data_IF_324483003253
#
_entry.id   IF_324483003253
#
_cell.length_a   1.000
_cell.length_b   1.000
_cell.length_c   1.000
_cell.angle_alpha   90.00
_cell.angle_beta   90.00
_cell.angle_gamma   90.00
#
_symmetry.space_group_name_H-M   'P 1'
#
loop_
_entity.id
_entity.type
_entity.pdbx_description
1 polymer ?
#
# COMPACT_ATOMS: atom_id res chain seq x y z
N UNK A 1 23.12 -14.20 -17.57
CA UNK A 1 22.58 -12.73 -16.77
C UNK A 1 22.74 -12.89 -15.32
N UNK A 2 23.14 -12.26 -14.50
CA UNK A 2 23.60 -12.44 -12.68
C UNK A 2 21.97 -11.28 -12.25
N UNK A 3 21.69 -12.13 -10.46
CA UNK A 3 20.75 -11.11 -10.25
C UNK A 3 21.48 -11.11 -8.92
N UNK A 4 21.44 -9.85 -8.54
CA UNK A 4 21.79 -9.92 -7.16
C UNK A 4 20.52 -9.33 -5.81
N UNK A 5 20.27 -9.87 -4.94
CA UNK A 5 19.97 -8.77 -3.72
C UNK A 5 20.36 -7.85 -3.11
N UNK A 6 19.94 -6.74 -2.97
CA UNK A 6 20.45 -6.11 -2.07
C UNK A 6 19.71 -5.41 -0.85
N UNK A 7 19.79 -6.01 0.10
CA UNK A 7 19.07 -5.42 1.57
C UNK A 7 19.84 -4.51 2.61
N UNK A 8 19.06 -3.25 3.48
CA UNK A 8 19.59 -3.03 4.45
C UNK A 8 18.89 -3.61 5.49
N UNK A 9 19.72 -3.73 6.38
CA UNK A 9 18.53 -4.73 7.63
C UNK A 9 19.03 -3.79 8.83
N UNK A 10 18.75 -4.12 10.12
CA UNK A 10 18.73 -3.37 11.31
C UNK A 10 17.83 -4.26 12.62
N UNK A 11 17.98 -4.95 13.39
CA UNK A 11 17.87 -5.79 14.43
C UNK A 11 15.97 -6.25 13.95
N UNK A 12 16.38 -7.73 13.04
CA UNK A 12 15.38 -8.36 12.05
C UNK A 12 15.82 -9.72 12.23
N UNK A 13 16.58 -10.02 13.19
CA UNK A 13 16.63 -11.29 13.47
C UNK A 13 15.79 -12.73 13.50
N UNK A 14 14.46 -11.73 13.72
CA UNK A 14 13.08 -12.95 13.96
C UNK A 14 12.69 -13.36 12.44
N UNK A 15 13.01 -11.92 11.43
CA UNK A 15 11.81 -12.42 9.97
C UNK A 15 12.97 -12.34 9.15
N UNK A 16 14.26 -12.28 9.27
CA UNK A 16 15.51 -12.24 7.71
C UNK A 16 15.37 -14.00 7.59
N UNK A 17 15.47 -14.82 7.84
CA UNK A 17 15.94 -16.11 7.75
C UNK A 17 14.28 -16.82 7.12
N UNK A 18 13.30 -16.18 7.20
CA UNK A 18 12.48 -16.84 5.83
C UNK A 18 12.76 -16.13 5.07
N UNK A 19 13.01 -14.23 5.08
CA UNK A 19 12.79 -13.38 3.86
C UNK A 19 13.98 -14.10 2.66
N UNK A 20 15.41 -14.62 3.83
CA UNK A 20 16.10 -15.09 3.13
C UNK A 20 16.05 -16.04 2.04
N UNK A 21 15.58 -17.05 3.03
CA UNK A 21 15.32 -18.39 2.68
C UNK A 21 14.33 -18.52 1.23
N UNK A 22 13.38 -17.63 1.21
CA UNK A 22 12.21 -17.30 0.12
C UNK A 22 12.59 -16.89 -1.01
N UNK A 23 13.88 -16.50 -1.29
CA UNK A 23 14.46 -15.58 -2.19
C UNK A 23 15.75 -16.18 -2.82
N UNK A 24 16.14 -17.04 -2.13
CA UNK A 24 17.46 -17.61 -2.48
C UNK A 24 17.51 -18.88 -3.38
N UNK A 25 16.40 -18.73 -4.04
CA UNK A 25 16.32 -19.32 -5.12
C UNK A 25 16.86 -18.75 -6.32
N UNK A 26 15.68 -17.09 -6.28
CA UNK A 26 15.61 -16.50 -7.17
C UNK A 26 16.96 -15.51 -7.73
N UNK A 27 18.19 -15.45 -6.79
CA UNK A 27 19.14 -14.46 -7.38
C UNK A 27 20.26 -15.41 -7.46
N UNK A 28 21.01 -14.79 -7.31
CA UNK A 28 22.93 -15.24 -7.56
C UNK A 28 23.97 -14.81 -6.62
N UNK A 29 23.50 -13.84 -5.99
CA UNK A 29 24.11 -13.36 -4.90
C UNK A 29 23.40 -12.64 -3.76
N UNK A 30 23.93 -12.85 -2.87
CA UNK A 30 22.92 -11.78 -1.99
C UNK A 30 24.25 -11.03 -0.66
N UNK A 31 23.70 -9.43 -0.79
CA UNK A 31 24.48 -8.66 -0.04
C UNK A 31 23.73 -7.97 1.22
N UNK A 32 23.91 -8.33 2.22
CA UNK A 32 23.43 -7.61 3.53
C UNK A 32 24.04 -6.07 3.86
N UNK A 33 23.51 -5.31 4.05
CA UNK A 33 24.21 -4.18 4.63
C UNK A 33 23.92 -3.91 5.79
N UNK A 34 24.56 -4.09 6.51
CA UNK A 34 23.72 -3.38 8.32
C UNK A 34 23.96 -1.93 8.68
N UNK A 35 23.40 -1.56 9.23
CA UNK A 35 22.47 -0.11 9.72
C UNK A 35 22.88 -0.02 11.17
N UNK A 36 23.25 -0.83 12.02
CA UNK A 36 23.95 -1.12 13.39
C UNK A 36 22.45 -2.02 13.93
N UNK A 37 22.88 -3.24 13.53
CA UNK A 37 22.17 -4.15 14.55
C UNK A 37 22.77 -4.58 15.75
N UNK A 38 22.15 -4.73 16.69
CA UNK A 38 22.39 -5.12 18.27
C UNK A 38 22.21 -6.66 18.84
N UNK A 39 21.34 -7.48 18.00
CA UNK A 39 20.98 -8.64 17.63
C UNK A 39 21.30 -9.83 16.96
N UNK A 40 21.08 -11.14 17.09
CA UNK A 40 21.32 -11.91 16.17
C UNK A 40 21.27 -11.58 14.24
N UNK A 41 20.77 -10.56 14.02
CA UNK A 41 20.78 -10.17 12.64
C UNK A 41 21.79 -10.85 11.51
N UNK A 42 23.03 -10.70 12.21
CA UNK A 42 24.42 -10.77 11.36
C UNK A 42 24.15 -11.90 11.31
N UNK A 43 24.24 -12.96 12.03
CA UNK A 43 24.66 -14.56 12.27
C UNK A 43 23.68 -15.38 11.52
N UNK A 44 22.79 -14.58 11.20
CA UNK A 44 21.20 -15.29 10.18
C UNK A 44 21.98 -14.53 8.72
N UNK A 45 22.09 -13.84 8.45
CA UNK A 45 22.28 -13.03 7.48
C UNK A 45 23.55 -14.15 6.80
N UNK A 46 24.80 -13.97 7.68
CA UNK A 46 25.78 -15.15 7.35
C UNK A 46 25.84 -16.91 7.00
N UNK A 47 24.74 -17.22 7.95
CA UNK A 47 24.39 -18.42 7.89
C UNK A 47 23.37 -18.78 6.58
N UNK A 48 22.74 -17.86 5.77
CA UNK A 48 21.78 -17.91 4.68
C UNK A 48 22.81 -17.75 3.68
N UNK A 49 23.98 -17.01 4.06
CA UNK A 49 25.12 -17.02 2.58
C UNK A 49 25.28 -15.81 1.90
N UNK A 50 24.64 -14.73 3.03
CA UNK A 50 24.97 -13.44 2.84
C UNK A 50 26.61 -12.69 2.63
N UNK A 51 26.32 -11.91 2.16
CA UNK A 51 28.10 -11.00 2.03
C UNK A 51 26.93 -9.86 3.09
N UNK A 52 28.19 -9.57 4.08
CA UNK A 52 28.10 -8.60 5.08
C UNK A 52 28.79 -7.60 4.57
N UNK A 53 28.01 -6.19 4.25
CA UNK A 53 28.92 -4.96 4.74
C UNK A 53 28.51 -4.38 6.04
N UNK A 54 29.45 -3.11 6.52
CA UNK A 54 28.21 -2.50 7.57
C UNK A 54 28.73 -1.09 6.85
N UNK A 55 27.06 -0.24 7.46
CA UNK A 55 27.08 0.79 7.23
C UNK A 55 26.70 1.66 8.38
N UNK A 56 27.52 3.22 8.47
CA UNK A 56 26.94 4.05 9.89
C UNK A 56 25.54 4.46 9.25
N UNK A 57 24.41 4.57 9.77
CA UNK A 57 23.36 4.87 9.77
C UNK A 57 23.50 6.16 10.03
N UNK A 58 22.64 7.08 8.88
CA UNK A 58 23.08 8.84 8.79
C UNK A 58 21.93 9.17 8.82
N UNK A 59 20.72 8.99 9.04
CA UNK A 59 19.36 8.93 8.77
C UNK A 59 18.57 9.28 7.06
N UNK A 60 19.55 8.06 6.66
CA UNK A 60 18.91 8.43 5.46
C UNK A 60 19.11 6.77 4.34
N UNK A 61 17.68 6.87 4.26
CA UNK A 61 17.55 5.17 3.76
C UNK A 61 17.96 5.21 2.13
N UNK A 62 18.23 6.19 1.50
CA UNK A 62 18.81 6.05 0.07
C UNK A 62 20.10 6.12 -0.09
N UNK A 63 21.04 6.36 0.77
CA UNK A 63 22.00 6.44 0.60
C UNK A 63 22.51 4.69 1.50
N UNK A 64 21.93 4.55 2.27
CA UNK A 64 22.04 2.59 2.54
C UNK A 64 21.93 2.06 1.06
N UNK A 65 20.30 1.92 1.18
CA UNK A 65 20.45 1.59 -0.69
C UNK A 65 21.30 1.32 -1.45
N UNK A 66 21.90 2.71 -1.88
CA UNK A 66 22.80 2.76 -2.63
C UNK A 66 24.49 2.27 -2.31
N UNK A 67 24.27 1.97 -1.15
CA UNK A 67 25.68 1.58 -0.97
C UNK A 67 25.65 0.09 -1.22
N UNK A 68 24.60 -0.18 -0.39
CA UNK A 68 24.32 -2.10 -1.19
C UNK A 68 24.20 -2.62 -2.28
N UNK A 69 23.30 -1.58 -3.28
CA UNK A 69 23.76 -1.43 -4.47
C UNK A 69 24.95 -1.49 -5.00
N UNK A 70 25.84 -0.72 -4.86
CA UNK A 70 27.18 -0.70 -5.38
C UNK A 70 28.15 -1.86 -4.92
N UNK A 71 27.58 -2.59 -3.71
CA UNK A 71 28.62 -3.91 -3.52
C UNK A 71 27.82 -5.59 -4.47
N UNK A 72 27.04 -5.24 -5.03
CA UNK A 72 26.41 -6.37 -5.81
C UNK A 72 27.12 -6.26 -7.15
N UNK A 73 27.81 -7.70 -7.25
CA UNK A 73 28.04 -7.52 -8.73
C UNK A 73 27.21 -8.58 -10.08
N UNK A 74 25.65 -8.35 -9.87
CA UNK A 74 25.05 -8.88 -11.00
C UNK A 74 24.79 -7.69 -11.65
N UNK A 75 24.07 -8.44 -13.04
CA UNK A 75 23.76 -6.83 -13.86
C UNK A 75 22.35 -6.10 -13.60
N UNK A 76 21.53 -7.05 -12.97
CA UNK A 76 20.09 -6.98 -12.44
C UNK A 76 20.26 -6.54 -11.12
N UNK A 77 19.38 -5.79 -10.40
CA UNK A 77 19.41 -5.54 -8.70
C UNK A 77 18.32 -5.65 -8.33
N UNK A 78 17.91 -6.69 -7.46
CA UNK A 78 16.78 -7.03 -6.66
C UNK A 78 16.94 -6.40 -5.21
N UNK A 79 15.69 -5.35 -4.76
CA UNK A 79 16.05 -5.01 -3.61
C UNK A 79 14.07 -5.54 -3.14
N UNK A 80 14.48 -6.28 -1.75
CA UNK A 80 13.78 -6.13 -0.84
C UNK A 80 13.80 -5.76 0.98
N UNK A 81 12.95 -5.93 1.76
CA UNK A 81 12.55 -5.70 3.44
C UNK A 81 12.80 -7.17 4.03
N UNK A 82 13.72 -6.77 5.08
CA UNK A 82 13.56 -8.33 5.72
C UNK A 82 12.70 -8.76 6.20
N UNK A 83 11.25 -7.76 6.38
CA UNK A 83 10.10 -8.89 6.66
C UNK A 83 9.05 -8.81 5.67
N UNK A 84 9.91 -9.18 4.28
CA UNK A 84 9.29 -8.99 2.95
C UNK A 84 9.57 -10.71 2.64
N UNK A 85 8.84 -11.49 2.68
CA UNK A 85 8.91 -13.32 2.07
C UNK A 85 8.46 -13.22 0.87
N UNK A 86 8.62 -13.94 0.19
CA UNK A 86 8.71 -14.35 -1.65
C UNK A 86 7.16 -14.89 -1.72
N UNK A 87 6.00 -14.71 -1.85
CA UNK A 87 5.02 -15.88 -2.24
C UNK A 87 4.80 -16.37 -3.61
N UNK A 88 4.79 -15.91 -4.51
CA UNK A 88 4.55 -15.56 -5.64
C UNK A 88 5.68 -15.39 -6.75
N UNK A 89 6.22 -16.27 -7.72
CA UNK A 89 7.53 -15.58 -8.80
C UNK A 89 8.52 -16.96 -8.30
N UNK A 90 9.10 -16.61 -9.36
CA UNK A 90 10.15 -17.71 -9.94
C UNK A 90 11.88 -16.66 -10.53
N UNK A 91 12.79 -17.59 -10.17
CA UNK A 91 13.89 -16.68 -11.06
C UNK A 91 13.32 -16.30 -12.74
N UNK A 92 13.20 -17.36 -13.59
CA UNK A 92 12.53 -17.26 -14.50
C UNK A 92 12.22 -15.95 -14.76
N UNK A 93 10.95 -15.88 -14.20
CA UNK A 93 10.17 -14.19 -14.22
C UNK A 93 11.06 -13.07 -14.03
N UNK A 94 11.89 -13.10 -13.67
CA UNK A 94 13.19 -11.71 -13.33
C UNK A 94 14.24 -11.86 -14.35
N UNK A 95 14.76 -12.94 -15.24
CA UNK A 95 15.50 -13.69 -16.28
C UNK A 95 14.24 -12.85 -17.37
N UNK A 96 13.45 -13.00 -17.72
CA UNK A 96 12.25 -12.87 -19.16
C UNK A 96 12.14 -11.88 -18.93
N UNK A 97 12.12 -11.01 -17.84
CA UNK A 97 11.75 -9.40 -17.79
C UNK A 97 13.02 -8.66 -18.13
N UNK A 98 14.09 -9.11 -17.36
CA UNK A 98 15.21 -8.24 -17.94
C UNK A 98 15.74 -8.44 -19.06
N UNK A 99 15.68 -9.23 -19.77
CA UNK A 99 16.21 -9.71 -21.17
C UNK A 99 15.25 -8.61 -22.24
N UNK A 100 14.10 -9.10 -21.40
CA UNK A 100 12.89 -8.26 -22.57
C UNK A 100 12.36 -7.01 -22.60
N UNK A 101 13.06 -6.33 -21.09
CA UNK A 101 13.29 -4.94 -21.18
C UNK A 101 14.27 -4.51 -20.08
N UNK A 102 15.25 -4.08 -20.83
CA UNK A 102 16.50 -4.02 -20.55
C UNK A 102 16.63 -2.47 -20.36
N UNK A 103 16.05 -1.50 -20.45
CA UNK A 103 16.10 -0.51 -19.88
C UNK A 103 14.24 0.08 -19.16
N UNK A 104 14.61 -1.18 -18.17
CA UNK A 104 13.04 -1.05 -17.64
C UNK A 104 13.04 -0.83 -16.05
N UNK A 105 12.18 -0.46 -15.39
CA UNK A 105 12.20 -0.92 -13.48
C UNK A 105 10.95 -1.48 -13.71
N UNK A 106 11.47 -2.89 -13.09
CA UNK A 106 10.19 -3.90 -12.52
C UNK A 106 9.64 -3.83 -11.16
N UNK A 107 8.19 -3.74 -11.54
CA UNK A 107 7.96 -3.17 -9.84
C UNK A 107 7.08 -4.79 -9.52
N UNK A 108 7.29 -4.62 -8.94
CA UNK A 108 6.81 -6.36 -7.64
C UNK A 108 5.41 -5.56 -7.03
N UNK A 109 5.10 -6.80 -6.66
CA UNK A 109 3.89 -6.71 -5.96
C UNK A 109 3.85 -6.89 -4.40
N UNK A 110 3.79 -5.83 -3.63
CA UNK A 110 3.78 -6.16 -2.02
C UNK A 110 2.10 -6.38 -1.66
N UNK A 111 1.93 -7.85 -0.69
CA UNK A 111 1.19 -7.90 -0.02
C UNK A 111 1.16 -7.42 1.87
N UNK A 112 0.77 -6.27 2.02
CA UNK A 112 1.08 -6.09 3.27
C UNK A 112 -0.25 -6.36 4.12
N UNK A 113 -0.24 -7.41 5.01
CA UNK A 113 -1.40 -7.66 5.82
C UNK A 113 -1.66 -6.55 7.55
N UNK A 114 -2.71 -6.47 7.54
CA UNK A 114 -3.04 -5.49 8.94
C UNK A 114 -4.34 -6.24 9.46
N UNK A 115 -4.71 -5.63 10.78
CA UNK A 115 -6.26 -5.48 11.29
C UNK A 115 -7.00 -4.86 11.23
N UNK A 116 -8.18 -5.24 10.38
CA UNK A 116 -9.43 -4.27 10.06
C UNK A 116 -10.22 -4.56 11.02
N UNK A 117 -11.14 -4.50 11.91
CA UNK A 117 -11.71 -4.68 13.27
C UNK A 117 -11.31 -6.06 13.74
N UNK A 118 -12.32 -6.93 13.52
CA UNK A 118 -11.75 -8.28 14.05
C UNK A 118 -11.10 -9.25 12.82
N UNK A 119 -10.88 -8.49 11.87
CA UNK A 119 -10.47 -8.93 10.69
C UNK A 119 -9.03 -9.09 10.31
N UNK A 120 -8.43 -9.95 9.74
CA UNK A 120 -7.13 -9.86 9.34
C UNK A 120 -7.52 -9.39 7.34
N UNK A 121 -7.26 -8.40 7.26
CA UNK A 121 -6.94 -7.91 6.18
C UNK A 121 -5.77 -7.34 5.06
N UNK A 122 -5.93 -7.48 3.86
CA UNK A 122 -4.54 -6.43 3.20
C UNK A 122 -4.48 -5.86 1.73
N UNK A 123 -3.73 -5.03 1.70
CA UNK A 123 -3.63 -3.97 1.11
C UNK A 123 -2.02 -4.46 -0.17
N UNK A 124 -2.21 -4.20 -0.92
CA UNK A 124 -1.52 -4.33 -1.82
C UNK A 124 -0.85 -3.05 -2.73
N UNK A 125 0.22 -3.45 -3.08
CA UNK A 125 0.98 -2.33 -3.87
C UNK A 125 1.91 -2.59 -4.90
N UNK A 126 2.33 -1.99 -5.94
CA UNK A 126 3.15 -2.13 -6.90
C UNK A 126 4.54 -1.27 -6.60
N UNK A 127 5.62 -1.73 -5.84
CA UNK A 127 6.86 -1.06 -5.80
C UNK A 127 7.93 -1.32 -7.12
N UNK A 128 8.75 -0.18 -6.87
CA UNK A 128 10.41 -0.42 -7.78
C UNK A 128 11.36 -1.14 -7.04
N UNK A 129 11.54 -2.59 -7.64
CA UNK A 129 12.17 -3.30 -6.66
C UNK A 129 13.49 -3.95 -7.64
N UNK A 130 12.84 -3.99 -8.98
CA UNK A 130 14.00 -4.84 -9.62
C UNK A 130 14.61 -4.18 -10.80
N UNK A 131 15.70 -3.52 -11.29
CA UNK A 131 16.17 -2.72 -12.18
C UNK A 131 17.83 -3.36 -12.16
N UNK A 132 17.81 -2.90 -13.50
CA UNK A 132 19.95 -3.15 -14.38
C UNK A 132 20.33 -2.14 -13.71
N UNK A 133 21.64 -2.96 -12.96
CA UNK A 133 22.73 -2.24 -12.13
C UNK A 133 23.11 -1.04 -12.61
N UNK A 134 23.14 0.35 -11.83
CA UNK A 134 23.79 1.66 -12.20
C UNK A 134 22.86 2.98 -11.64
N UNK A 135 21.34 2.07 -11.71
CA UNK A 135 20.50 3.34 -10.83
C UNK A 135 20.51 3.80 -9.53
N UNK A 136 20.40 4.94 -8.78
CA UNK A 136 20.40 5.31 -7.86
C UNK A 136 19.06 5.45 -7.18
N UNK A 137 18.74 5.39 -6.11
CA UNK A 137 17.80 6.06 -5.16
C UNK A 137 18.14 7.56 -4.70
N UNK A 138 16.31 7.85 -4.31
CA UNK A 138 16.99 9.41 -4.17
C UNK A 138 15.63 9.42 -3.08
N UNK A 139 15.61 10.28 -1.87
CA UNK A 139 15.34 10.76 -0.91
C UNK A 139 15.51 10.15 0.33
N UNK A 140 15.95 10.73 1.61
CA UNK A 140 15.96 9.89 2.94
C UNK A 140 15.35 9.21 3.08
N UNK A 141 14.06 9.17 3.12
CA UNK A 141 12.83 7.84 3.18
C UNK A 141 11.43 8.14 2.18
N UNK A 142 10.67 6.96 1.57
CA UNK A 142 10.03 6.91 1.00
C UNK A 142 10.92 7.28 -0.13
N UNK A 143 12.06 6.19 -0.45
CA UNK A 143 13.30 6.48 -1.85
C UNK A 143 12.61 6.39 -2.93
N UNK A 144 12.88 6.92 -4.09
CA UNK A 144 12.70 6.43 -5.42
C UNK A 144 13.76 6.34 -6.46
N UNK A 145 13.92 5.07 -7.44
CA UNK A 145 14.84 5.18 -8.34
C UNK A 145 14.66 6.25 -8.81
N UNK A 146 15.90 7.37 -8.99
CA UNK A 146 15.78 8.45 -10.20
C UNK A 146 16.28 7.81 -11.35
N UNK A 147 15.05 8.02 -12.19
CA UNK A 147 15.73 7.36 -13.70
C UNK A 147 14.04 7.91 -14.71
N UNK A 148 14.84 7.78 -15.80
CA UNK A 148 13.85 8.47 -16.96
C UNK A 148 13.19 6.33 -17.64
N UNK A 149 13.52 5.61 -16.95
CA UNK A 149 12.77 4.17 -17.38
C UNK A 149 11.30 4.09 -16.88
N UNK A 150 11.05 3.41 -18.09
CA UNK A 150 9.62 2.63 -17.87
C UNK A 150 9.80 1.75 -16.80
N UNK A 151 8.31 1.98 -16.27
CA UNK A 151 7.96 1.27 -14.87
C UNK A 151 7.28 -0.23 -15.59
N UNK A 152 7.36 -1.34 -14.66
CA UNK A 152 6.54 -2.09 -15.78
C UNK A 152 6.21 -3.40 -14.12
N UNK A 153 5.06 -3.95 -14.32
CA UNK A 153 4.70 -4.78 -13.13
C UNK A 153 5.89 -6.41 -13.57
N UNK A 154 6.23 -7.19 -12.71
CA UNK A 154 6.90 -8.51 -12.80
C UNK A 154 5.91 -9.51 -11.95
N UNK A 155 5.59 -10.30 -12.52
CA UNK A 155 4.90 -11.33 -11.95
C UNK A 155 5.88 -11.84 -10.51
N UNK A 156 6.26 -10.62 -9.62
CA UNK A 156 6.73 -11.55 -8.48
C UNK A 156 6.11 -10.67 -7.55
N UNK A 157 5.36 -11.55 -6.60
CA UNK A 157 4.49 -10.90 -5.55
C UNK A 157 5.35 -11.21 -3.85
N UNK A 158 5.70 -10.14 -2.94
CA UNK A 158 6.24 -10.90 -1.87
C UNK A 158 4.82 -10.40 -0.53
N UNK A 159 4.92 -10.90 0.79
CA UNK A 159 3.76 -10.83 1.85
C UNK A 159 4.92 -10.32 2.74
N UNK A 160 4.36 -8.74 2.93
CA UNK A 160 4.55 -8.15 3.81
C UNK A 160 3.92 -8.45 5.65
N UNK A 161 4.80 -9.48 5.95
CA UNK A 161 4.20 -10.08 7.36
C UNK A 161 4.17 -8.67 8.20
N UNK A 162 4.83 -7.69 8.50
CA UNK A 162 4.67 -6.64 9.45
C UNK A 162 4.36 -6.52 10.77
N UNK A 163 5.10 -7.94 11.62
CA UNK A 163 5.23 -7.98 12.92
C UNK A 163 4.28 -7.04 13.59
N UNK A 164 3.46 -6.95 14.13
CA UNK A 164 2.62 -5.52 14.83
C UNK A 164 3.27 -4.34 14.83
N UNK A 165 2.93 -3.45 13.83
CA UNK A 165 2.83 -2.40 14.39
C UNK A 165 3.98 -1.66 15.88
N UNK A 166 4.79 -1.73 14.91
CA UNK A 166 6.35 -1.11 15.68
C UNK A 166 5.98 0.32 15.16
N UNK A 167 5.24 1.58 16.09
CA UNK A 167 5.05 3.18 15.42
C UNK A 167 6.16 3.46 15.02
N UNK A 168 6.41 4.06 13.82
CA UNK A 168 7.79 4.24 13.05
C UNK A 168 7.17 5.66 12.42
N UNK A 169 6.08 6.08 13.19
CA UNK A 169 5.49 7.45 12.29
C UNK A 169 6.54 8.44 12.88
N UNK A 170 7.00 8.72 14.57
CA UNK A 170 7.83 9.42 14.83
C UNK A 170 9.12 9.98 14.21
N UNK A 171 9.76 8.94 14.15
CA UNK A 171 11.31 8.67 13.25
C UNK A 171 11.00 9.07 12.07
N UNK A 172 10.10 8.77 10.99
CA UNK A 172 9.58 8.59 9.49
C UNK A 172 9.49 10.10 9.14
N UNK A 173 8.35 11.15 10.41
CA UNK A 173 7.88 12.34 10.41
C UNK A 173 8.91 13.62 10.39
N UNK A 174 10.31 12.90 11.55
CA UNK A 174 11.05 13.65 11.57
C UNK A 174 12.00 13.72 9.99
N UNK A 175 12.41 12.57 9.57
CA UNK A 175 13.19 12.51 8.18
C UNK A 175 12.00 13.22 7.08
N UNK A 176 11.17 13.40 6.72
CA UNK A 176 9.93 13.71 6.00
C UNK A 176 10.08 15.63 6.03
N UNK A 177 10.10 15.63 7.70
CA UNK A 177 10.20 17.08 7.90
C UNK A 177 10.93 17.69 7.28
N UNK A 178 12.04 17.11 7.25
CA UNK A 178 13.65 17.93 7.16
C UNK A 178 14.10 17.84 5.72
N UNK A 179 13.21 16.88 4.90
CA UNK A 179 13.17 16.67 4.05
C UNK A 179 12.79 18.11 2.88
N UNK A 180 11.65 18.39 3.90
CA UNK A 180 10.33 19.38 3.46
C UNK A 180 11.07 20.72 3.42
N UNK A 181 11.95 20.75 4.31
CA UNK A 181 12.92 22.20 4.17
C UNK A 181 13.74 22.36 2.89
N UNK A 182 13.89 21.71 2.48
CA UNK A 182 14.36 21.81 0.74
C UNK A 182 13.65 22.53 0.10
N UNK A 183 12.50 21.88 -0.09
CA UNK A 183 11.41 22.22 -0.92
C UNK A 183 10.12 22.18 -0.39
N UNK A 184 9.76 23.61 0.34
CA UNK A 184 8.03 23.18 1.13
C UNK A 184 7.27 22.95 0.13
N UNK A 185 7.15 22.98 -1.01
CA UNK A 185 5.67 22.82 -1.82
C UNK A 185 5.86 21.42 -3.16
N UNK A 186 6.83 20.21 -2.49
CA UNK A 186 7.68 18.80 -3.05
C UNK A 186 5.97 18.00 -2.69
N UNK A 187 4.74 17.84 -3.45
CA UNK A 187 3.98 17.29 -3.08
C UNK A 187 4.12 16.05 -2.98
N UNK A 188 4.86 14.70 -3.26
CA UNK A 188 5.45 13.72 -2.99
C UNK A 188 6.07 13.68 -1.37
N UNK A 189 6.45 14.82 -1.22
CA UNK A 189 6.84 14.38 0.70
C UNK A 189 5.80 14.96 1.23
N UNK A 190 4.80 16.10 0.66
CA UNK A 190 3.60 16.33 1.37
C UNK A 190 2.71 15.47 1.56
N UNK A 191 2.80 14.49 0.46
CA UNK A 191 1.34 13.38 0.74
C UNK A 191 2.12 12.52 1.42
N UNK A 192 3.67 12.13 1.59
CA UNK A 192 4.00 10.89 2.49
C UNK A 192 4.12 11.20 4.06
N UNK A 193 3.60 12.87 4.42
CA UNK A 193 3.57 13.23 5.39
C UNK A 193 2.23 12.81 6.06
N UNK A 194 1.25 13.47 5.03
CA UNK A 194 -0.27 13.21 5.20
C UNK A 194 -0.58 11.68 5.24
N UNK A 195 0.46 11.00 4.58
CA UNK A 195 0.14 9.43 4.72
C UNK A 195 0.52 9.26 6.28
N UNK A 196 1.62 9.31 6.56
CA UNK A 196 2.04 8.72 7.92
C UNK A 196 1.54 9.51 9.19
N UNK A 197 1.18 10.63 8.78
CA UNK A 197 0.20 11.43 9.97
C UNK A 197 -1.49 10.71 9.87
N UNK A 198 -1.81 10.24 8.88
CA UNK A 198 -3.51 9.82 8.55
C UNK A 198 -3.04 8.11 9.29
N UNK A 199 -2.03 7.21 9.01
CA UNK A 199 -1.97 5.95 9.67
C UNK A 199 -1.58 5.98 11.06
N UNK A 200 -1.25 7.14 11.44
CA UNK A 200 -0.87 7.56 13.12
C UNK A 200 -2.13 7.97 13.59
N UNK A 201 -3.15 8.00 12.92
CA UNK A 201 -4.60 8.89 13.55
C UNK A 201 -4.04 10.06 13.55
N UNK A 202 -3.68 10.98 13.28
CA UNK A 202 -3.57 12.52 13.36
C UNK A 202 -4.03 13.12 12.59
N UNK A 203 -5.44 12.71 12.59
CA UNK A 203 -6.24 12.74 11.03
C UNK A 203 -6.42 14.38 10.67
N UNK A 204 -6.95 15.43 11.43
CA UNK A 204 -6.62 17.13 11.64
C UNK A 204 -4.68 17.43 11.28
N UNK A 205 -4.11 17.14 11.76
CA UNK A 205 -2.38 17.26 11.64
C UNK A 205 -2.43 17.10 9.98
N UNK A 206 -2.32 15.39 9.41
CA UNK A 206 -2.54 15.26 7.91
C UNK A 206 -3.46 15.81 7.08
N UNK A 207 -4.58 16.67 7.47
CA UNK A 207 -5.38 17.53 6.29
C UNK A 207 -4.77 18.46 5.95
N UNK A 208 -4.11 19.52 7.00
CA UNK A 208 -2.90 20.31 6.82
C UNK A 208 -1.94 20.31 5.53
N UNK A 209 -1.74 18.73 5.54
CA UNK A 209 -0.45 18.52 4.45
C UNK A 209 -1.51 17.77 2.93
N UNK A 210 -2.48 17.00 3.36
CA UNK A 210 -3.63 16.71 2.04
C UNK A 210 -4.07 17.89 1.21
N UNK A 211 -4.40 19.31 2.04
CA UNK A 211 -4.55 20.39 1.56
C UNK A 211 -3.79 21.08 0.42
N UNK A 212 -2.26 21.18 1.23
CA UNK A 212 -1.14 21.33 0.33
C UNK A 212 -1.07 20.96 -0.37
N UNK A 213 -1.06 19.55 -0.24
CA UNK A 213 -0.52 18.73 -1.78
C UNK A 213 -1.60 18.48 -2.69
N UNK A 214 -2.98 18.86 -2.55
CA UNK A 214 -4.23 18.86 -3.62
C UNK A 214 -3.93 20.34 -4.12
N UNK A 215 -3.94 21.66 -3.17
CA UNK A 215 -3.90 22.71 -4.09
C UNK A 215 -2.73 22.34 -5.33
N UNK A 216 -1.49 21.95 -5.30
CA UNK A 216 -0.35 21.90 -6.28
C UNK A 216 -0.19 20.43 -6.58
N UNK A 217 -1.67 19.47 -6.98
CA UNK A 217 -1.30 18.31 -7.56
C UNK A 217 -1.72 18.61 -8.88
N UNK A 218 -0.51 18.04 -9.40
CA UNK A 218 -0.41 17.46 -11.36
C UNK A 218 -0.67 16.17 -11.45
N UNK A 219 -1.71 16.04 -12.04
CA UNK A 219 -2.28 15.00 -12.59
C UNK A 219 -1.35 13.62 -13.07
N UNK A 220 -0.17 13.95 -13.45
CA UNK A 220 1.00 12.80 -14.00
C UNK A 220 1.65 12.14 -12.89
N UNK A 221 1.63 12.26 -12.01
CA UNK A 221 1.87 11.60 -10.58
C UNK A 221 1.29 9.81 -10.28
N UNK A 222 2.38 8.89 -10.28
CA UNK A 222 1.69 7.36 -9.93
C UNK A 222 1.13 7.06 -8.63
N UNK A 223 1.08 8.30 -7.71
CA UNK A 223 0.28 7.99 -6.53
C UNK A 223 -0.69 8.97 -6.46
N UNK A 224 -1.34 9.44 -7.45
CA UNK A 224 -2.84 10.75 -7.11
C UNK A 224 -3.78 9.29 -7.12
N UNK A 225 -4.00 8.26 -7.16
CA UNK A 225 -5.23 7.57 -7.18
C UNK A 225 -5.01 7.12 -5.72
N UNK A 226 -4.32 6.77 -5.06
CA UNK A 226 -4.12 6.07 -3.57
C UNK A 226 -4.15 7.80 -2.64
N UNK A 227 -3.47 8.60 -3.45
CA UNK A 227 -3.51 9.94 -2.74
C UNK A 227 -5.35 10.62 -2.43
N UNK A 228 -6.13 10.86 -3.53
CA UNK A 228 -7.28 10.54 -3.53
C UNK A 228 -8.11 9.68 -2.61
N UNK A 229 -8.41 8.81 -2.78
CA UNK A 229 -8.83 7.61 -1.63
C UNK A 229 -8.35 7.99 -0.38
N UNK A 230 -7.34 7.97 -0.21
CA UNK A 230 -6.86 8.45 1.02
C UNK A 230 -7.15 9.36 1.77
N UNK A 231 -7.03 10.84 1.13
CA UNK A 231 -7.69 12.00 1.25
C UNK A 231 -9.15 12.18 1.41
N UNK A 232 -9.89 11.57 0.81
CA UNK A 232 -11.74 11.37 1.20
C UNK A 232 -11.55 10.68 2.07
N UNK A 233 -10.64 9.89 2.76
CA UNK A 233 -10.83 9.07 3.86
C UNK A 233 -10.42 10.17 4.91
N UNK A 234 -9.50 10.48 4.98
CA UNK A 234 -8.98 11.62 6.10
C UNK A 234 -10.31 12.48 6.63
N UNK A 235 -10.87 13.51 5.20
CA UNK A 235 -12.15 14.47 5.41
C UNK A 235 -13.21 13.44 5.87
N UNK A 236 -13.25 12.11 6.17
CA UNK A 236 -14.94 11.51 6.62
C UNK A 236 -14.40 11.32 7.98
N UNK A 237 -13.10 11.12 8.56
CA UNK A 237 -12.30 10.94 9.85
C UNK A 237 -12.55 12.47 10.63
N UNK A 238 -12.71 13.36 10.10
CA UNK A 238 -12.82 14.88 10.14
C UNK A 238 -14.01 15.69 10.16
N UNK A 239 -14.60 14.74 9.38
CA UNK A 239 -16.04 15.34 9.37
C UNK A 239 -16.09 16.65 8.32
N UNK A 240 -15.49 16.47 7.12
CA UNK A 240 -14.82 17.84 6.45
C UNK A 240 -15.79 17.62 4.68
N UNK A 241 -16.82 16.81 5.22
CA UNK A 241 -17.68 16.74 3.78
C UNK A 241 -18.19 17.53 3.14
N UNK A 242 -18.06 18.73 2.61
CA UNK A 242 -18.29 19.68 1.74
C UNK A 242 -17.22 19.38 0.92
N UNK A 243 -15.83 19.51 1.17
CA UNK A 243 -14.73 19.27 0.82
C UNK A 243 -14.92 17.99 0.28
N UNK A 244 -14.66 16.94 0.65
CA UNK A 244 -14.93 15.72 0.23
C UNK A 244 -15.91 15.40 -1.32
N UNK A 245 -17.50 15.90 -0.72
CA UNK A 245 -17.98 15.82 -2.16
C UNK A 245 -17.39 16.65 -3.57
N UNK A 246 -17.18 17.82 -3.07
CA UNK A 246 -16.19 18.36 -4.30
C UNK A 246 -15.11 17.59 -4.81
N UNK A 247 -14.25 16.71 -4.31
CA UNK A 247 -13.33 15.70 -4.67
C UNK A 247 -14.05 14.76 -5.15
N UNK A 248 -15.18 14.26 -4.74
CA UNK A 248 -15.39 13.19 -5.52
C UNK A 248 -16.45 13.70 -7.10
N UNK A 249 -16.77 14.79 -7.11
CA UNK A 249 -17.31 15.25 -7.87
C UNK A 249 -16.61 15.44 -8.95
N UNK A 250 -15.33 15.87 -9.09
CA UNK A 250 -14.33 16.37 -9.83
C UNK A 250 -13.46 15.32 -9.97
N UNK A 251 -13.27 14.12 -9.65
CA UNK A 251 -12.98 13.01 -9.97
C UNK A 251 -13.56 11.65 -10.45
N UNK A 252 -14.65 11.90 -10.05
CA UNK A 252 -16.10 10.94 -10.05
C UNK A 252 -15.49 10.32 -11.89
N UNK A 253 -15.39 11.37 -13.04
CA UNK A 253 -15.09 10.88 -14.20
C UNK A 253 -14.28 9.98 -14.64
N UNK A 254 -12.77 10.16 -13.98
CA UNK A 254 -11.80 9.57 -14.52
C UNK A 254 -11.42 8.39 -12.97
N UNK A 255 -12.11 8.39 -12.15
CA UNK A 255 -12.04 6.89 -11.55
C UNK A 255 -13.28 6.32 -10.78
N UNK A 256 -14.52 6.40 -12.02
CA UNK A 256 -15.05 5.40 -11.57
C UNK A 256 -15.53 4.06 -11.81
N UNK A 257 -14.07 4.06 -12.81
CA UNK A 257 -14.30 2.56 -12.91
C UNK A 257 -12.84 1.79 -12.22
N UNK A 258 -12.52 2.02 -11.19
CA UNK A 258 -12.13 1.95 -9.91
C UNK A 258 -12.41 1.35 -8.63
N UNK A 259 -12.81 0.23 -8.31
CA UNK A 259 -12.92 -0.37 -7.17
C UNK A 259 -12.98 0.15 -5.85
N UNK A 260 -11.41 0.41 -5.62
CA UNK A 260 -11.40 1.19 -4.71
C UNK A 260 -11.58 2.96 -4.85
N UNK A 261 -11.27 3.57 -5.36
CA UNK A 261 -11.87 4.89 -5.52
C UNK A 261 -14.08 4.69 -5.41
N UNK A 262 -14.61 3.50 -5.99
CA UNK A 262 -15.54 3.51 -5.17
C UNK A 262 -16.05 3.32 -4.00
N UNK A 263 -15.47 2.15 -3.71
CA UNK A 263 -15.66 1.93 -2.20
C UNK A 263 -15.43 2.95 -1.21
N UNK A 264 -14.38 3.85 -1.69
CA UNK A 264 -14.16 4.73 -0.21
C UNK A 264 -15.34 5.77 -0.56
N UNK A 265 -15.96 5.97 -1.96
CA UNK A 265 -17.48 6.92 -2.35
C UNK A 265 -18.58 6.74 -0.81
N UNK A 266 -18.26 4.95 -1.45
CA UNK A 266 -19.65 4.63 -0.66
C UNK A 266 -20.05 4.68 0.60
N UNK A 267 -18.33 4.58 1.19
CA UNK A 267 -17.95 5.24 3.09
C UNK A 267 -18.27 6.45 3.30
N UNK A 268 -17.70 7.50 2.21
CA UNK A 268 -18.01 8.75 2.42
C UNK A 268 -19.31 9.08 2.49
N UNK A 269 -20.27 8.73 1.74
CA UNK A 269 -21.26 8.95 1.56
C UNK A 269 -22.39 8.31 2.68
N UNK A 270 -21.66 7.19 3.36
CA UNK A 270 -22.20 6.57 4.06
C UNK A 270 -21.83 7.53 5.52
N UNK A 271 -21.05 8.33 5.92
CA UNK A 271 -21.23 9.06 7.04
C UNK A 271 -21.44 9.88 6.70
N UNK A 272 -20.92 10.95 5.77
CA UNK A 272 -22.17 12.26 5.42
C UNK A 272 -23.62 11.92 5.67
N UNK A 273 -24.18 11.06 5.08
CA UNK A 273 -25.95 11.04 5.38
C UNK A 273 -25.66 10.40 6.73
N UNK A 274 -24.90 10.49 7.55
CA UNK A 274 -24.85 9.83 8.77
C UNK A 274 -24.53 11.30 9.87
N UNK A 275 -23.96 12.22 9.54
CA UNK A 275 -23.88 13.49 10.17
C UNK A 275 -24.99 14.13 9.87
N UNK A 276 -25.89 14.26 8.80
CA UNK A 276 -26.77 15.20 8.66
C UNK A 276 -27.91 14.50 7.52
N UNK A 277 -28.90 13.80 8.07
CA UNK A 277 -29.98 12.88 7.66
C UNK A 277 -30.96 13.73 6.76
N UNK A 278 -31.23 14.66 7.29
CA UNK A 278 -32.32 15.96 6.67
C UNK A 278 -31.68 16.79 5.73
N UNK A 279 -30.31 17.01 5.93
CA UNK A 279 -29.59 18.00 4.64
C UNK A 279 -29.08 16.51 3.26
N UNK A 280 -28.64 15.93 3.75
CA UNK A 280 -27.82 14.70 2.66
C UNK A 280 -28.60 13.72 2.70
N UNK A 281 -29.90 13.42 2.76
CA UNK A 281 -30.28 12.27 2.17
C UNK A 281 -30.94 12.22 0.70
N UNK A 282 -30.76 13.60 0.53
CA UNK A 282 -30.75 13.18 -1.35
C UNK A 282 -29.61 12.72 -1.83
N UNK A 283 -28.50 12.44 -0.88
CA UNK A 283 -27.43 11.60 -1.51
C UNK A 283 -27.14 9.95 -1.50
N UNK A 284 -28.67 9.24 -0.62
CA UNK A 284 -28.54 7.75 0.04
C UNK A 284 -28.61 7.20 -1.09
N UNK A 285 -29.14 7.39 -2.28
CA UNK A 285 -29.04 6.32 -3.46
C UNK A 285 -27.36 5.95 -3.87
N UNK A 286 -26.32 7.21 -3.80
CA UNK A 286 -25.16 7.20 -4.06
C UNK A 286 -24.35 6.13 -3.16
N UNK A 287 -24.97 5.55 -2.05
CA UNK A 287 -24.39 4.08 -1.43
C UNK A 287 -24.47 3.20 -2.11
N UNK A 288 -25.63 2.91 -2.23
CA UNK A 288 -25.77 1.44 -3.49
C UNK A 288 -25.22 2.00 -4.84
N UNK A 289 -25.23 2.87 -5.27
CA UNK A 289 -24.33 3.37 -6.53
C UNK A 289 -23.02 2.85 -6.39
N UNK A 290 -22.43 3.19 -5.43
CA UNK A 290 -21.15 3.02 -5.07
C UNK A 290 -20.75 1.81 -4.98
N UNK A 291 -21.60 0.82 -4.13
CA UNK A 291 -20.52 -0.26 -3.74
C UNK A 291 -21.66 -1.57 -4.88
N UNK A 292 -22.34 -1.46 -5.69
CA UNK A 292 -23.08 -1.96 -7.10
C UNK A 292 -21.65 -1.60 -7.96
N UNK A 293 -21.01 -0.45 -8.17
CA UNK A 293 -19.93 -0.50 -9.12
C UNK A 293 -18.85 -1.09 -8.79
N UNK A 294 -18.30 -0.92 -7.59
CA UNK A 294 -17.46 -2.40 -6.84
C UNK A 294 -17.83 -3.19 -7.33
N UNK A 295 -19.06 -3.96 -7.46
CA UNK A 295 -19.43 -5.32 -7.51
C UNK A 295 -18.89 -5.56 -9.29
N UNK A 296 -19.90 -4.66 -10.02
CA UNK A 296 -19.55 -4.80 -11.25
C UNK A 296 -17.89 -4.48 -11.85
N UNK A 297 -17.26 -3.69 -11.01
CA UNK A 297 -16.02 -3.64 -11.56
C UNK A 297 -15.16 -5.07 -10.98
N UNK A 298 -15.52 -5.34 -10.10
CA UNK A 298 -15.11 -7.44 -9.49
C UNK A 298 -13.23 -6.71 -8.49
N UNK A 299 -12.91 -8.14 -8.68
CA UNK A 299 -11.72 -7.80 -7.83
C UNK A 299 -10.89 -7.29 -9.07
N UNK A 300 -9.64 -6.66 -8.86
CA UNK A 300 -8.63 -6.71 -10.02
C UNK A 300 -7.27 -6.54 -9.21
N UNK A 301 -6.54 -6.97 -10.64
CA UNK A 301 -5.04 -7.14 -9.86
C UNK A 301 -4.34 -5.40 -9.37
N UNK A 302 -4.83 -4.96 -9.54
CA UNK A 302 -4.32 -3.22 -8.94
C UNK A 302 -5.54 -2.73 -7.88
N UNK A 303 -6.04 -3.96 -7.44
CA UNK A 303 -6.94 -3.12 -6.15
C UNK A 303 -6.08 -2.76 -4.74
N UNK A 304 -6.15 -2.00 -4.37
CA UNK A 304 -5.05 -1.24 -2.79
C UNK A 304 -5.84 -2.33 -1.80
N UNK A 305 -7.37 -2.26 -1.97
CA UNK A 305 -7.58 -3.04 -0.44
C UNK A 305 -8.17 -4.14 -0.66
N UNK A 306 -7.93 -5.69 -0.21
CA UNK A 306 -8.09 -6.57 -0.38
C UNK A 306 -9.82 -6.52 -0.39
N UNK A 307 -10.86 -6.93 -1.52
CA UNK A 307 -12.28 -7.50 -1.55
C UNK A 307 -13.18 -6.00 -2.06
N UNK A 308 -12.27 -4.90 -1.68
CA UNK A 308 -13.55 -3.86 -2.12
C UNK A 308 -14.00 -3.89 -3.44
N UNK A 309 -13.45 -4.91 -4.51
CA UNK A 309 -14.38 -5.31 -5.66
C UNK A 309 -15.68 -6.29 -5.44
N UNK A 310 -15.02 -7.18 -4.28
CA UNK A 310 -15.73 -8.46 -3.96
C UNK A 310 -16.58 -8.31 -2.60
N UNK A 311 -16.32 -8.79 -1.84
CA UNK A 311 -17.06 -8.93 -0.38
C UNK A 311 -16.67 -8.49 0.61
N UNK A 312 -15.90 -7.11 0.71
CA UNK A 312 -16.09 -6.31 1.27
C UNK A 312 -17.69 -5.00 0.68
N UNK A 313 -17.58 -5.59 -0.60
CA UNK A 313 -18.49 -3.71 -1.02
C UNK A 313 -20.15 -4.58 -0.49
N UNK A 314 -19.85 -5.89 -1.21
CA UNK A 314 -21.06 -6.73 -0.65
C UNK A 314 -21.52 -6.59 1.02
N UNK A 315 -20.37 -7.18 1.85
CA UNK A 315 -20.98 -6.99 3.02
C UNK A 315 -21.00 -5.57 3.05
N UNK A 316 -20.83 -4.42 2.94
CA UNK A 316 -21.37 -2.99 3.42
C UNK A 316 -22.49 -2.85 2.32
N UNK A 317 -23.51 -3.45 1.15
CA UNK A 317 -24.42 -3.65 0.75
C UNK A 317 -25.30 -4.53 1.31
N UNK A 318 -25.08 -5.50 2.22
CA UNK A 318 -26.02 -5.57 3.38
C UNK A 318 -26.18 -5.26 4.27
N UNK A 319 -25.26 -4.49 4.70
CA UNK A 319 -25.40 -3.30 5.88
C UNK A 319 -26.08 -1.93 5.46
N UNK A 320 -25.86 -1.89 4.09
CA UNK A 320 -27.05 -1.01 4.06
C UNK A 320 -27.88 -1.00 3.96
N UNK A 321 -28.43 -1.99 3.27
CA UNK A 321 -30.16 -2.56 2.96
C UNK A 321 -30.79 -3.12 4.59
N UNK A 322 -29.96 -3.74 5.24
CA UNK A 322 -30.40 -3.96 6.64
C UNK A 322 -30.84 -2.48 7.57
N UNK A 323 -29.79 -1.45 7.06
CA UNK A 323 -30.68 -0.43 7.83
C UNK A 323 -31.65 0.72 7.06
N UNK A 324 -31.88 0.44 5.93
CA UNK A 324 -32.47 0.70 4.87
C UNK A 324 -34.13 -0.30 5.14
N UNK A 325 -34.01 -1.45 6.19
CA UNK A 325 -34.86 -2.13 6.06
C UNK A 325 -35.36 -3.24 4.87
N UNK A 326 -34.49 -3.15 3.89
CA UNK A 326 -34.60 -4.16 2.62
C UNK A 326 -34.38 -5.13 3.24
N UNK A 327 -34.07 -6.27 4.38
CA UNK A 327 -33.68 -7.78 4.61
C UNK A 327 -33.51 -8.75 3.55
N UNK A 328 -34.16 -8.84 2.45
CA UNK A 328 -34.10 -9.97 1.75
C UNK A 328 -32.75 -9.09 0.56
N UNK A 329 -32.39 -8.27 0.47
CA UNK A 329 -30.88 -7.40 -0.31
C UNK A 329 -30.01 -7.91 0.94
N UNK A 330 -30.54 -7.45 1.99
CA UNK A 330 -29.46 -7.77 3.16
C UNK A 330 -28.94 -9.17 3.30
N UNK A 331 -29.73 -9.99 3.18
CA UNK A 331 -29.49 -11.17 3.56
C UNK A 331 -28.55 -12.18 2.19
N UNK A 332 -29.25 -11.40 0.93
CA UNK A 332 -28.55 -11.57 -0.25
C UNK A 332 -27.03 -11.41 -0.23
N UNK A 333 -26.92 -10.03 0.13
CA UNK A 333 -25.37 -9.38 0.47
C UNK A 333 -24.63 -9.72 0.86
N UNK A 334 -24.99 -10.16 2.64
CA UNK A 334 -24.39 -10.94 3.36
C UNK A 334 -23.55 -12.28 2.73
N UNK A 335 -24.81 -12.99 2.54
CA UNK A 335 -24.53 -14.39 2.06
C UNK A 335 -23.27 -14.12 0.95
N UNK A 336 -23.44 -13.42 -0.46
CA UNK A 336 -22.76 -13.11 -1.25
C UNK A 336 -21.31 -12.86 -0.89
N UNK A 337 -21.18 -11.91 0.35
CA UNK A 337 -19.64 -12.21 0.94
C UNK A 337 -19.36 -12.84 1.74
N UNK A 338 -20.22 -13.50 2.37
CA UNK A 338 -19.84 -15.18 3.51
C UNK A 338 -19.01 -15.96 2.24
N UNK A 339 -19.97 -16.25 0.96
CA UNK A 339 -19.32 -17.32 0.09
C UNK A 339 -18.04 -16.97 -0.20
N UNK A 340 -17.21 -15.67 -0.13
CA UNK A 340 -15.53 -15.39 -0.39
C UNK A 340 -15.25 -15.40 0.72
N UNK A 341 -15.61 -15.80 1.65
CA UNK A 341 -15.04 -16.15 3.38
C UNK A 341 -14.92 -15.17 4.22
N UNK A 342 -15.48 -14.23 4.15
CA UNK A 342 -15.82 -13.04 4.89
C UNK A 342 -16.72 -13.14 6.31
N UNK A 343 -15.69 -13.64 7.13
CA UNK A 343 -16.14 -14.01 8.72
C UNK A 343 -16.90 -12.89 9.40
N UNK A 344 -17.15 -11.83 9.16
CA UNK A 344 -17.80 -10.95 9.86
C UNK A 344 -19.21 -10.95 8.98
N UNK A 345 -19.15 -11.06 7.70
CA UNK A 345 -20.69 -11.36 7.24
C UNK A 345 -21.01 -12.60 7.43
N UNK A 346 -20.49 -13.28 7.72
CA UNK A 346 -21.15 -15.00 8.22
C UNK A 346 -22.37 -14.17 9.67
N UNK A 347 -21.52 -13.93 10.53
CA UNK A 347 -21.95 -13.78 11.82
C UNK A 347 -23.22 -12.98 11.90
N UNK A 348 -23.34 -12.07 10.59
CA UNK A 348 -24.12 -10.84 10.36
C UNK A 348 -25.23 -11.48 9.18
N UNK A 349 -25.01 -12.77 8.15
CA UNK A 349 -25.88 -13.35 8.04
C UNK A 349 -27.21 -14.12 8.61
N UNK A 350 -25.95 -15.01 9.67
CA UNK A 350 -26.79 -15.61 10.44
C UNK A 350 -27.98 -15.12 11.66
N UNK A 351 -27.54 -14.11 11.64
CA UNK A 351 -28.73 -13.30 12.71
C UNK A 351 -29.34 -12.98 12.25
N UNK A 352 -29.73 -12.51 11.04
CA UNK A 352 -31.14 -11.78 10.13
C UNK A 352 -31.72 -12.68 9.61
N UNK A 353 -30.87 -13.85 9.04
CA UNK A 353 -31.55 -15.00 8.52
C UNK A 353 -33.04 -15.56 8.78
N UNK A 354 -33.27 -15.39 10.12
CA UNK A 354 -34.50 -15.60 11.04
C UNK A 354 -35.53 -14.79 11.58
N UNK A 355 -34.89 -13.61 11.13
CA UNK A 355 -36.07 -12.43 11.17
C UNK A 355 -36.75 -12.15 9.59
#
# INVERSE_FOLDING_TARGET
>A
MKISLAMIVKNEEEVLEDCLGSVKNLVDEIIVVDTGSQDGTIEVARKMGAKIYEFQWCNDFSMARNFAAGKCIGDWILVLDADEVVNIGEKQNLIDFAINNPSCIGRIKIESKFIDGNEISSSTEYVSRFYPKGLMYKGCIHEQLESLYTRKNINLEVIHSGYFNKDKSKRNLDLLFKELESDSNDNYILYQIARTLHVAKRYEEADMYFEKCYKNIKFNYSYNKSFINLYINNLVNINKFDIGLNIIEKYYNQYSNDADFNFSCGIFYMNLILSNVMEYGKYLYLIEESYLKCLEIGSTANEIVRGVGSFKAAYNLGVFYETTGNLDKAKYYYKVSYNEGYKTAKDRFEKIKDK
#
